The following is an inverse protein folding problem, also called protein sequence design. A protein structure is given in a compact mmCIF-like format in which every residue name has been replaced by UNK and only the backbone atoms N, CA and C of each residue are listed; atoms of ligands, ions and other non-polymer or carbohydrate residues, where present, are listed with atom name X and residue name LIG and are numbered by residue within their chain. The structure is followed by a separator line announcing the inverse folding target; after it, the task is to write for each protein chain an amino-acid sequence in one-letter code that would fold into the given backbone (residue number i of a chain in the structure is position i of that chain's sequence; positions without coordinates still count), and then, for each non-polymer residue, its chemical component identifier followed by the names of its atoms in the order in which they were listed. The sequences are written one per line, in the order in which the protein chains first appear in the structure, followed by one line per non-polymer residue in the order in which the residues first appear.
data_IF_340319168640
#
_entry.id   IF_340319168640
#
_cell.length_a   1.000
_cell.length_b   1.000
_cell.length_c   1.000
_cell.angle_alpha   90.00
_cell.angle_beta   90.00
_cell.angle_gamma   90.00
#
_symmetry.space_group_name_H-M   'P 1'
#
loop_
_entity.id
_entity.type
_entity.pdbx_description
1 polymer ?
#
# COMPACT_ATOMS: atom_id res chain seq x y z
N UNK A 1 16.45 26.02 -18.21
CA UNK A 1 15.43 24.34 -17.75
C UNK A 1 14.34 24.39 -16.89
N UNK A 2 12.97 24.55 -17.16
CA UNK A 2 11.76 24.57 -16.68
C UNK A 2 11.80 23.45 -15.46
N UNK A 3 11.35 23.51 -14.47
CA UNK A 3 11.19 22.19 -13.44
C UNK A 3 9.95 21.00 -14.04
N UNK A 4 9.89 20.27 -14.10
CA UNK A 4 9.31 18.70 -14.48
C UNK A 4 7.86 18.52 -13.62
N UNK A 5 7.84 19.93 -13.27
CA UNK A 5 6.12 19.13 -11.70
C UNK A 5 4.99 18.71 -12.63
N UNK A 6 4.91 18.87 -14.06
CA UNK A 6 3.47 18.11 -14.52
C UNK A 6 3.79 16.49 -14.61
N UNK A 7 4.78 15.81 -14.42
CA UNK A 7 4.33 14.64 -14.49
C UNK A 7 4.60 13.59 -12.99
N UNK A 8 4.69 14.35 -12.47
CA UNK A 8 4.64 13.88 -11.17
C UNK A 8 3.71 13.99 -10.27
N UNK A 9 2.68 15.18 -10.58
CA UNK A 9 1.34 15.24 -10.61
C UNK A 9 0.21 15.01 -11.03
N UNK A 10 0.50 13.62 -12.10
CA UNK A 10 0.14 12.74 -13.15
C UNK A 10 0.36 11.30 -12.40
N UNK A 11 1.22 10.99 -11.95
CA UNK A 11 1.23 9.64 -11.08
C UNK A 11 0.44 9.73 -10.23
N UNK A 12 0.24 10.73 -9.08
CA UNK A 12 -0.88 10.65 -7.78
C UNK A 12 -2.28 10.95 -8.25
N UNK A 13 -2.83 10.74 -9.69
CA UNK A 13 -4.57 11.32 -9.54
C UNK A 13 -5.09 10.03 -9.13
N UNK A 14 -6.27 10.00 -8.73
CA UNK A 14 -7.05 8.89 -8.50
C UNK A 14 -6.18 8.01 -8.08
N UNK A 15 -5.12 8.05 -6.93
CA UNK A 15 -4.53 6.80 -6.00
C UNK A 15 -4.90 6.32 -5.26
N UNK A 16 -6.23 6.93 -3.92
CA UNK A 16 -6.85 5.97 -3.22
C UNK A 16 -7.97 5.53 -4.15
N UNK A 17 -8.65 6.56 -5.10
CA UNK A 17 -9.51 5.06 -5.82
C UNK A 17 -9.19 3.95 -6.59
N UNK A 18 -7.84 4.09 -7.08
CA UNK A 18 -7.07 2.60 -7.37
C UNK A 18 -6.65 1.57 -6.15
N UNK A 19 -6.40 2.22 -4.82
CA UNK A 19 -5.82 1.11 -3.76
C UNK A 19 -7.56 0.99 -3.37
N UNK A 20 -8.64 1.59 -3.62
CA UNK A 20 -9.83 0.52 -3.18
C UNK A 20 -10.40 -0.13 -4.16
N UNK A 21 -10.17 0.27 -5.67
CA UNK A 21 -10.87 -0.83 -6.55
C UNK A 21 -9.41 -1.65 -6.99
N UNK A 22 -8.32 -1.93 -6.36
CA UNK A 22 -7.24 -3.05 -6.78
C UNK A 22 -7.46 -3.94 -6.56
N UNK A 23 -9.09 -4.24 -6.09
CA UNK A 23 -9.50 -5.85 -5.97
C UNK A 23 -10.04 -7.06 -7.55
N UNK A 24 -10.00 -5.32 -8.05
CA UNK A 24 -11.09 -5.31 -9.66
C UNK A 24 -10.09 -4.92 -10.24
N UNK A 25 -8.19 -5.49 -10.23
CA UNK A 25 -7.14 -5.04 -11.05
C UNK A 25 -7.05 -6.23 -12.15
N UNK A 26 -6.71 -5.96 -13.17
CA UNK A 26 -6.65 -6.97 -14.45
C UNK A 26 -8.13 -7.45 -15.31
N UNK A 27 -7.40 -7.78 -16.88
CA UNK A 27 -8.38 -7.53 -17.77
C UNK A 27 -9.62 -8.19 -17.87
N UNK A 28 -9.29 -9.25 -16.97
CA UNK A 28 -11.17 -10.03 -16.75
C UNK A 28 -11.85 -9.69 -15.08
N UNK A 29 -11.37 -8.77 -14.40
CA UNK A 29 -11.61 -8.47 -13.84
C UNK A 29 -12.42 -7.08 -13.69
N UNK A 30 -14.00 -7.34 -13.62
CA UNK A 30 -14.90 -5.95 -14.13
C UNK A 30 -15.43 -6.17 -12.71
N UNK A 31 -16.25 -4.83 -12.31
CA UNK A 31 -16.39 -4.36 -11.17
C UNK A 31 -18.33 -4.72 -11.44
N UNK A 32 -18.80 -5.98 -10.76
CA UNK A 32 -20.19 -6.41 -11.27
C UNK A 32 -20.99 -4.89 -10.87
N UNK A 33 -22.04 -5.08 -11.83
CA UNK A 33 -23.34 -4.00 -11.76
C UNK A 33 -24.32 -4.29 -10.12
N UNK A 34 -24.11 -5.18 -9.75
CA UNK A 34 -24.71 -5.34 -8.88
C UNK A 34 -24.18 -4.83 -7.16
N UNK A 35 -24.74 -3.98 -6.80
CA UNK A 35 -24.22 -3.41 -5.81
C UNK A 35 -23.94 -4.45 -3.90
N UNK A 36 -24.82 -5.48 -4.17
CA UNK A 36 -24.07 -6.71 -3.10
C UNK A 36 -22.80 -6.78 -3.39
N UNK A 37 -22.83 -7.51 -4.59
CA UNK A 37 -21.44 -8.66 -4.71
C UNK A 37 -20.22 -7.27 -4.24
N UNK A 38 -20.36 -6.27 -5.42
CA UNK A 38 -18.78 -5.47 -4.76
C UNK A 38 -19.01 -4.64 -3.24
N UNK A 39 -20.19 -4.34 -2.61
CA UNK A 39 -19.83 -3.99 -1.21
C UNK A 39 -19.56 -4.95 -0.30
N UNK A 40 -19.90 -6.14 -1.11
CA UNK A 40 -19.02 -7.61 0.18
C UNK A 40 -17.66 -7.65 -0.44
N UNK A 41 -17.23 -7.64 -1.18
CA UNK A 41 -16.02 -7.68 -1.76
C UNK A 41 -15.31 -6.61 -1.54
N UNK A 42 -16.07 -5.07 -1.44
CA UNK A 42 -14.86 -4.32 -1.09
C UNK A 42 -14.60 -3.50 0.77
N UNK A 43 -15.67 -4.59 1.26
CA UNK A 43 -15.86 -4.49 2.85
C UNK A 43 -14.48 -3.76 3.68
N UNK A 44 -13.73 -5.18 3.30
CA UNK A 44 -12.14 -5.29 4.37
C UNK A 44 -11.22 -4.33 4.24
N UNK A 45 -11.52 -4.54 2.50
CA UNK A 45 -10.71 -3.01 2.10
C UNK A 45 -11.42 -1.31 2.84
N UNK A 46 -12.33 -1.17 2.88
CA UNK A 46 -13.02 0.24 2.81
C UNK A 46 -13.00 0.02 4.65
N UNK A 47 -12.93 -1.08 5.43
CA UNK A 47 -12.38 -0.75 6.84
C UNK A 47 -10.99 -0.51 7.06
N UNK A 48 -10.52 -1.02 6.15
CA UNK A 48 -8.72 -1.19 6.22
C UNK A 48 -8.48 0.47 5.99
N UNK A 49 -8.78 0.85 4.90
CA UNK A 49 -8.87 2.68 4.54
C UNK A 49 -8.78 3.68 5.38
N UNK A 50 -10.31 3.21 6.35
CA UNK A 50 -10.42 4.02 7.33
C UNK A 50 -9.44 3.94 8.73
N UNK A 51 -9.51 2.59 9.01
CA UNK A 51 -8.65 2.41 9.93
C UNK A 51 -7.15 3.36 9.68
N UNK A 52 -6.52 2.75 8.76
CA UNK A 52 -5.62 3.57 8.30
C UNK A 52 -5.77 4.95 8.26
N UNK A 53 -7.01 5.63 7.88
CA UNK A 53 -6.88 7.29 7.71
C UNK A 53 -6.73 7.53 9.37
N UNK A 54 -6.64 6.93 10.51
CA UNK A 54 -6.38 7.60 12.19
C UNK A 54 -4.84 7.46 11.78
N UNK A 55 -4.03 6.69 11.06
CA UNK A 55 -2.99 6.95 11.21
C UNK A 55 -2.39 7.60 10.15
N UNK A 56 -2.79 8.44 9.87
CA UNK A 56 -2.21 9.72 8.66
C UNK A 56 -2.28 9.42 7.14
N UNK A 57 -3.59 7.90 6.97
CA UNK A 57 -2.98 8.08 5.24
C UNK A 57 -4.70 8.57 4.70
N UNK A 58 -4.66 8.74 3.69
CA UNK A 58 -5.94 9.20 3.00
C UNK A 58 -7.29 8.80 3.70
N UNK A 59 -7.68 10.09 3.67
CA UNK A 59 -9.17 9.97 4.64
C UNK A 59 -9.92 9.00 3.64
N UNK A 60 -11.56 8.76 3.93
CA UNK A 60 -12.58 8.01 2.92
C UNK A 60 -13.13 9.27 2.29
N UNK A 61 -13.27 10.18 3.06
CA UNK A 61 -13.99 11.96 1.71
C UNK A 61 -13.03 12.07 0.85
N UNK A 62 -11.68 11.88 0.98
CA UNK A 62 -11.07 11.95 0.01
C UNK A 62 -10.73 11.12 -1.43
N UNK A 63 -11.25 9.52 -0.94
CA UNK A 63 -11.58 8.49 -1.93
C UNK A 63 -12.69 8.49 -2.46
N UNK A 64 -13.43 8.80 -2.19
CA UNK A 64 -15.22 9.17 -2.69
C UNK A 64 -14.90 10.46 -3.56
N UNK A 65 -14.09 11.40 -2.90
CA UNK A 65 -14.11 12.98 -4.31
C UNK A 65 -12.96 12.03 -5.13
N UNK A 66 -12.22 11.27 -5.31
CA UNK A 66 -11.24 10.95 -6.27
C UNK A 66 -12.51 10.05 -7.18
N UNK A 67 -13.17 8.93 -6.83
CA UNK A 67 -14.09 8.53 -7.28
C UNK A 67 -14.53 8.99 -8.28
N UNK A 68 -15.55 10.28 -7.51
CA UNK A 68 -16.57 11.04 -8.54
C UNK A 68 -15.54 11.77 -9.30
N UNK A 69 -14.69 12.33 -8.94
CA UNK A 69 -13.81 12.93 -10.00
C UNK A 69 -13.92 12.03 -11.30
N UNK A 70 -13.32 10.43 -11.02
CA UNK A 70 -12.71 9.47 -11.90
C UNK A 70 -14.24 9.60 -13.07
N UNK A 71 -15.40 9.73 -12.22
CA UNK A 71 -16.77 9.21 -12.97
C UNK A 71 -17.13 10.67 -13.53
N UNK A 72 -16.91 11.80 -13.60
CA UNK A 72 -16.98 13.13 -14.32
C UNK A 72 -15.87 12.74 -15.45
N UNK A 73 -14.72 13.27 -15.51
CA UNK A 73 -13.74 12.13 -16.44
C UNK A 73 -13.71 11.26 -17.24
N UNK A 74 -14.50 10.23 -16.93
CA UNK A 74 -14.73 8.72 -17.91
C UNK A 74 -15.96 9.46 -18.32
N UNK A 75 -17.10 9.97 -18.39
CA UNK A 75 -18.24 10.88 -18.98
C UNK A 75 -17.52 11.80 -19.93
N UNK A 76 -16.38 12.49 -19.79
CA UNK A 76 -16.18 13.83 -20.67
C UNK A 76 -15.81 13.00 -22.06
N UNK A 77 -14.40 11.61 -21.06
CA UNK A 77 -13.65 11.06 -22.20
C UNK A 77 -13.49 9.51 -22.00
N UNK A 78 -14.88 8.98 -23.07
CA UNK A 78 -15.87 7.74 -22.62
C UNK A 78 -14.77 6.52 -23.34
N UNK A 79 -14.04 7.28 -23.82
CA UNK A 79 -12.69 5.76 -24.50
C UNK A 79 -11.47 5.89 -23.91
N UNK A 80 -12.01 6.58 -22.75
CA UNK A 80 -10.69 6.49 -21.76
C UNK A 80 -9.57 6.95 -21.77
N UNK A 81 -9.09 7.68 -22.66
CA UNK A 81 -7.74 9.10 -23.57
C UNK A 81 -7.18 9.49 -22.15
N UNK A 82 -8.11 10.01 -21.06
CA UNK A 82 -7.53 10.72 -20.36
C UNK A 82 -6.79 9.72 -19.31
N UNK A 83 -5.50 10.25 -19.17
CA UNK A 83 -4.43 9.47 -18.55
C UNK A 83 -4.80 9.29 -17.29
N UNK A 84 -5.85 10.12 -16.50
CA UNK A 84 -6.01 9.68 -14.68
C UNK A 84 -7.15 8.20 -15.19
N UNK A 85 -7.43 8.12 -16.21
CA UNK A 85 -8.23 6.72 -16.22
C UNK A 85 -7.73 5.74 -16.36
N UNK A 86 -6.45 5.47 -16.13
CA UNK A 86 -5.04 4.28 -16.99
C UNK A 86 -5.46 3.36 -15.96
N UNK A 87 -5.53 2.42 -16.34
CA UNK A 87 -5.52 1.26 -15.27
C UNK A 87 -6.99 1.17 -14.46
N UNK A 88 -7.77 2.46 -14.19
CA UNK A 88 -9.05 2.02 -13.11
C UNK A 88 -9.97 1.02 -13.95
N UNK A 89 -10.33 0.19 -12.71
CA UNK A 89 -11.59 -0.71 -13.08
C UNK A 89 -12.65 -0.48 -13.69
N UNK A 90 -13.26 -0.55 -14.63
CA UNK A 90 -14.57 -0.62 -15.46
C UNK A 90 -15.82 -1.68 -14.60
N UNK A 91 -16.65 -1.33 -15.08
CA UNK A 91 -18.05 -1.67 -14.45
C UNK A 91 -17.99 -3.18 -15.53
N UNK A 92 -19.40 -3.80 -14.98
CA UNK A 92 -19.52 -5.13 -16.22
C UNK A 92 -19.62 -4.55 -17.12
N UNK A 93 -20.83 -4.15 -17.25
CA UNK A 93 -20.96 -3.02 -18.14
C UNK A 93 -20.47 -2.03 -18.53
N UNK A 94 -20.14 -1.61 -19.51
CA UNK A 94 -18.83 -0.26 -19.77
C UNK A 94 -20.12 1.35 -19.80
N UNK A 95 -21.06 1.10 -20.29
CA UNK A 95 -21.57 2.65 -19.75
C UNK A 95 -22.53 2.83 -18.73
N UNK A 96 -22.27 1.76 -17.48
CA UNK A 96 -22.29 1.68 -16.50
C UNK A 96 -21.46 2.17 -15.68
N UNK A 97 -19.99 2.36 -16.11
CA UNK A 97 -19.12 2.74 -14.94
C UNK A 97 -18.87 3.96 -13.94
N UNK A 98 -19.66 5.51 -14.81
CA UNK A 98 -19.40 6.13 -13.76
C UNK A 98 -20.77 6.32 -12.95
N UNK A 99 -21.51 5.67 -12.86
CA UNK A 99 -22.63 5.59 -12.12
C UNK A 99 -22.25 4.48 -11.28
N UNK A 100 -21.51 3.28 -11.39
CA UNK A 100 -21.03 2.29 -10.33
C UNK A 100 -19.94 2.85 -9.55
N UNK A 101 -18.93 3.65 -9.95
CA UNK A 101 -18.05 4.61 -8.93
C UNK A 101 -18.43 5.83 -8.26
N UNK A 102 -19.66 6.41 -8.91
CA UNK A 102 -20.31 7.32 -7.70
C UNK A 102 -21.42 6.14 -6.64
N UNK A 103 -21.85 5.66 -6.99
CA UNK A 103 -22.36 4.37 -5.70
C UNK A 103 -21.32 4.22 -4.86
N UNK A 104 -19.92 3.46 -5.47
CA UNK A 104 -18.76 3.11 -4.72
C UNK A 104 -18.48 4.33 -3.45
N UNK A 105 -18.37 5.16 -4.14
CA UNK A 105 -18.05 7.37 -3.21
C UNK A 105 -19.37 7.07 -2.48
N UNK A 106 -20.58 6.98 -2.48
CA UNK A 106 -21.51 7.14 -1.42
C UNK A 106 -21.73 6.19 -0.60
N UNK A 107 -21.11 4.57 -0.75
CA UNK A 107 -20.75 4.20 0.08
C UNK A 107 -20.00 3.86 0.67
N UNK A 108 -18.38 4.50 0.24
CA UNK A 108 -17.48 4.45 1.04
C UNK A 108 -18.08 5.79 1.81
N UNK A 109 -18.35 7.14 1.61
CA UNK A 109 -18.50 8.19 2.70
C UNK A 109 -19.90 7.59 3.72
N UNK A 110 -20.87 6.78 3.48
CA UNK A 110 -21.51 6.31 4.52
C UNK A 110 -21.54 5.22 4.99
N UNK A 111 -19.98 4.63 4.82
CA UNK A 111 -19.80 3.46 5.29
C UNK A 111 -20.18 3.63 7.43
N UNK A 112 -20.48 2.56 7.54
CA UNK A 112 -20.61 2.50 9.37
C UNK A 112 -21.06 1.02 9.45
N UNK A 113 -20.23 0.42 9.43
CA UNK A 113 -20.18 -0.92 9.92
C UNK A 113 -20.58 -0.70 11.32
N UNK A 114 -22.06 -1.63 11.97
CA UNK A 114 -21.65 -1.85 13.29
C UNK A 114 -20.44 -2.14 14.15
N UNK A 115 -20.50 -2.56 15.40
CA UNK A 115 -19.11 -3.38 15.52
C UNK A 115 -18.96 -4.76 15.59
N UNK A 116 -19.95 -5.50 15.77
CA UNK A 116 -20.52 -6.73 15.72
C UNK A 116 -20.18 -7.10 14.04
N UNK A 117 -20.31 -6.52 13.37
CA UNK A 117 -20.16 -6.93 11.65
C UNK A 117 -19.12 -6.29 11.27
N UNK A 118 -18.24 -5.48 12.31
CA UNK A 118 -17.05 -5.11 12.37
C UNK A 118 -15.86 -6.32 12.70
N UNK A 119 -16.30 -6.69 14.08
CA UNK A 119 -15.22 -7.53 14.55
C UNK A 119 -15.63 -9.18 14.07
N UNK A 120 -16.55 -9.78 13.28
CA UNK A 120 -17.02 -10.93 12.86
C UNK A 120 -16.23 -10.88 11.53
N UNK A 121 -16.18 -10.11 10.87
CA UNK A 121 -15.04 -10.44 9.65
C UNK A 121 -13.71 -10.35 9.60
N UNK A 122 -12.76 -11.61 9.08
CA UNK A 122 -11.56 -11.55 9.69
C UNK A 122 -11.16 -10.57 8.45
N UNK A 123 -10.08 -10.13 8.89
CA UNK A 123 -9.11 -9.24 8.21
C UNK A 123 -8.64 -9.95 6.67
N UNK A 124 -8.68 -9.24 5.94
CA UNK A 124 -8.34 -10.39 4.13
C UNK A 124 -6.41 -9.47 4.08
N UNK A 125 -5.99 -10.43 2.96
CA UNK A 125 -5.09 -9.92 2.52
C UNK A 125 -5.02 -8.24 2.16
N UNK A 126 -5.65 -7.51 1.42
CA UNK A 126 -5.96 -6.88 0.77
C UNK A 126 -6.13 -5.26 2.14
N UNK A 127 -6.70 -5.60 2.69
CA UNK A 127 -6.69 -5.31 4.19
C UNK A 127 -5.59 -4.79 4.92
N UNK A 128 -5.07 -6.34 4.92
CA UNK A 128 -3.87 -6.45 5.73
C UNK A 128 -2.63 -5.32 5.17
N UNK A 129 -3.10 -5.67 3.85
CA UNK A 129 -1.32 -4.89 3.34
C UNK A 129 -1.48 -3.48 3.21
N UNK A 130 -2.72 -2.70 3.58
CA UNK A 130 -2.96 -1.14 3.73
C UNK A 130 -2.42 -1.02 4.94
N UNK A 131 -1.56 -1.96 6.05
CA UNK A 131 -1.43 -1.70 7.18
C UNK A 131 0.30 -1.70 6.92
N UNK A 132 0.93 -1.88 5.91
CA UNK A 132 2.71 -2.29 5.54
C UNK A 132 2.53 -1.27 4.13
N UNK A 133 2.58 -0.38 4.14
CA UNK A 133 2.83 0.49 2.94
C UNK A 133 4.18 0.64 2.69
N UNK A 134 4.97 0.62 3.26
CA UNK A 134 6.75 0.32 3.20
C UNK A 134 6.96 -0.87 2.57
N UNK A 135 6.44 -2.01 3.60
CA UNK A 135 6.92 -3.16 2.62
C UNK A 135 6.85 -3.21 1.65
N UNK A 136 5.26 -3.30 1.07
CA UNK A 136 4.96 -3.38 -0.11
C UNK A 136 5.94 -2.45 -1.80
N UNK A 137 6.68 -1.57 -0.91
CA UNK A 137 7.84 -1.26 -1.70
C UNK A 137 9.40 -1.96 -1.85
N UNK A 138 9.69 -2.30 -0.57
CA UNK A 138 11.15 -2.59 0.06
C UNK A 138 11.21 -4.44 -0.23
N UNK A 139 10.39 -4.93 0.31
CA UNK A 139 10.34 -6.73 0.13
C UNK A 139 10.54 -6.95 -1.25
N UNK A 140 9.45 -6.56 -1.72
CA UNK A 140 10.38 -7.15 -4.02
C UNK A 140 11.81 -6.92 -4.20
N UNK A 141 12.36 -5.62 -3.62
CA UNK A 141 13.85 -5.71 -3.75
C UNK A 141 14.51 -6.32 -2.96
N UNK A 142 14.32 -6.81 -2.13
CA UNK A 142 15.43 -7.92 -1.16
C UNK A 142 14.67 -9.17 -1.43
N UNK A 143 13.27 -9.34 -2.14
CA UNK A 143 13.01 -10.85 -2.07
C UNK A 143 12.30 -11.08 -3.79
N UNK A 144 12.19 -10.39 -4.58
CA UNK A 144 11.36 -10.01 -5.90
C UNK A 144 11.97 -11.80 -7.15
N UNK A 145 11.61 -11.70 -7.80
CA UNK A 145 12.08 -12.82 -9.05
C UNK A 145 13.19 -12.51 -9.99
N UNK A 146 13.27 -10.63 -9.95
CA UNK A 146 14.36 -10.16 -10.42
C UNK A 146 15.50 -10.45 -9.89
N UNK A 147 15.46 -10.42 -8.69
CA UNK A 147 17.13 -10.37 -7.94
C UNK A 147 18.12 -8.94 -7.97
N UNK A 148 17.28 -7.91 -9.02
CA UNK A 148 17.83 -7.15 -8.87
C UNK A 148 17.91 -5.98 -8.71
N UNK A 149 18.25 -5.31 -7.43
CA UNK A 149 18.37 -4.00 -7.88
C UNK A 149 19.21 -3.29 -6.48
N UNK A 150 19.84 -4.77 -5.52
CA UNK A 150 20.97 -3.88 -5.38
C UNK A 150 22.49 -4.71 -5.21
N UNK A 151 22.76 -4.70 -6.34
CA UNK A 151 24.25 -5.17 -6.84
C UNK A 151 24.23 -6.35 -6.93
N UNK A 152 24.67 -7.05 -8.52
CA UNK A 152 25.36 -8.48 -8.49
C UNK A 152 25.83 -9.11 -7.39
N UNK A 153 26.24 -7.95 -6.84
CA UNK A 153 27.49 -8.27 -5.54
C UNK A 153 26.15 -9.02 -3.88
N UNK A 154 25.34 -9.17 -4.40
CA UNK A 154 24.36 -9.53 -3.31
C UNK A 154 24.11 -11.61 -3.19
N UNK A 155 24.41 -12.23 -3.88
CA UNK A 155 24.15 -13.47 -4.12
C UNK A 155 24.40 -13.86 -3.17
N UNK A 156 25.31 -13.54 -2.63
CA UNK A 156 26.25 -14.53 -1.01
C UNK A 156 25.99 -13.43 -0.11
N UNK A 157 25.69 -12.26 0.24
CA UNK A 157 25.20 -11.21 0.94
C UNK A 157 24.62 -11.65 1.94
N UNK A 158 24.82 -11.57 3.88
CA UNK A 158 24.12 -11.72 4.77
C UNK A 158 23.06 -10.87 4.76
N UNK A 159 21.77 -10.97 5.18
CA UNK A 159 20.24 -10.05 5.50
C UNK A 159 21.27 -8.80 6.29
N UNK A 160 22.10 -9.13 7.22
CA UNK A 160 22.66 -7.94 7.99
C UNK A 160 23.33 -7.07 6.71
N UNK A 161 23.84 -7.82 5.53
CA UNK A 161 24.73 -6.31 5.12
C UNK A 161 23.40 -6.20 4.18
N UNK A 162 22.30 -6.84 3.39
CA UNK A 162 21.63 -6.53 3.00
C UNK A 162 20.50 -5.16 3.42
N UNK A 163 20.48 -4.85 4.72
CA UNK A 163 19.25 -4.26 5.31
C UNK A 163 20.97 -2.80 5.20
N UNK A 164 21.84 -2.83 5.63
CA UNK A 164 23.18 -2.17 5.75
C UNK A 164 22.78 -1.46 4.37
N UNK A 165 22.48 -1.95 3.30
CA UNK A 165 22.67 -1.28 1.88
C UNK A 165 21.66 -0.74 1.89
N UNK A 166 20.52 -0.98 2.10
CA UNK A 166 19.25 -0.10 1.72
C UNK A 166 18.96 0.83 2.62
N UNK A 167 19.93 0.57 3.70
CA UNK A 167 20.47 1.74 4.89
C UNK A 167 20.61 2.91 4.22
N UNK A 168 22.12 2.71 3.59
CA UNK A 168 22.47 3.46 2.75
C UNK A 168 22.26 4.27 1.64
N UNK A 169 21.70 3.87 0.38
CA UNK A 169 20.68 3.94 -0.46
C UNK A 169 19.59 4.51 -0.02
N UNK A 170 19.10 4.49 1.11
CA UNK A 170 17.68 6.14 1.64
C UNK A 170 18.73 7.11 2.19
N UNK A 171 19.88 7.53 2.04
CA UNK A 171 19.92 8.41 2.39
C UNK A 171 20.18 9.54 1.10
N UNK A 172 19.68 10.86 1.64
CA UNK A 172 19.62 11.43 2.97
C UNK A 172 18.49 11.53 3.45
N UNK A 173 17.88 10.69 2.84
CA UNK A 173 15.94 10.54 3.34
C UNK A 173 15.97 9.70 4.58
N UNK A 174 16.81 9.14 4.67
CA UNK A 174 17.03 8.13 6.24
C UNK A 174 16.03 8.70 7.77
N UNK A 175 16.58 10.02 7.32
CA UNK A 175 15.66 10.17 9.10
C UNK A 175 13.94 10.69 8.61
N UNK A 176 13.22 10.51 7.74
CA UNK A 176 12.18 10.78 6.88
C UNK A 176 11.31 9.51 6.68
N UNK A 177 12.43 8.64 6.18
CA UNK A 177 11.96 7.08 6.01
C UNK A 177 11.82 5.72 6.66
N UNK A 178 13.25 6.26 7.45
CA UNK A 178 13.46 4.90 8.55
C UNK A 178 12.56 4.22 9.46
N UNK A 179 12.27 5.41 10.20
CA UNK A 179 11.25 5.87 11.12
C UNK A 179 9.87 4.58 10.60
N UNK A 180 9.40 5.11 9.58
CA UNK A 180 7.98 3.99 9.16
C UNK A 180 8.28 3.03 9.24
N UNK A 181 9.63 2.50 8.16
CA UNK A 181 10.13 1.17 8.45
C UNK A 181 9.99 0.23 9.92
N UNK A 182 10.42 1.61 10.49
CA UNK A 182 10.70 0.56 12.08
C UNK A 182 9.54 0.58 12.75
N UNK A 183 8.37 1.29 12.51
CA UNK A 183 6.99 0.57 12.73
C UNK A 183 6.34 -0.42 11.93
N UNK A 184 6.69 -0.50 10.82
CA UNK A 184 5.70 -1.63 10.15
C UNK A 184 6.65 -3.03 10.15
N UNK A 185 8.04 -3.16 10.93
CA UNK A 185 8.40 -4.15 11.67
C UNK A 185 8.01 -4.26 12.73
N UNK A 186 8.08 -3.81 13.65
CA UNK A 186 7.00 -4.30 15.25
C UNK A 186 5.24 -3.85 14.86
N UNK A 187 4.44 -3.61 13.71
CA UNK A 187 3.62 -3.80 13.75
C UNK A 187 3.09 -5.32 12.66
N UNK A 188 3.92 -5.91 12.09
CA UNK A 188 4.42 -7.24 11.64
C UNK A 188 4.97 -8.24 12.42
N UNK A 189 5.34 -7.85 13.92
CA UNK A 189 5.44 -8.77 14.82
C UNK A 189 4.33 -9.01 16.10
N UNK A 190 3.41 -7.61 15.54
CA UNK A 190 1.99 -7.84 16.16
C UNK A 190 0.89 -8.00 15.98
N UNK A 191 1.22 -8.65 14.56
CA UNK A 191 -0.12 -8.72 13.93
C UNK A 191 -0.01 -10.69 13.49
N UNK A 192 0.85 -10.61 13.22
CA UNK A 192 1.40 -12.18 12.90
C UNK A 192 1.85 -12.62 14.11
N UNK A 193 1.61 -14.30 14.78
CA UNK A 193 2.18 -14.66 15.53
C UNK A 193 3.16 -15.85 15.34
N UNK A 194 3.33 -16.42 13.66
CA UNK A 194 3.91 -17.30 13.90
C UNK A 194 5.07 -16.96 12.26
N UNK A 195 5.85 -17.64 12.41
CA UNK A 195 6.70 -17.59 10.93
C UNK A 195 6.16 -17.94 9.35
N UNK A 196 4.91 -18.90 10.02
CA UNK A 196 4.13 -19.67 8.37
C UNK A 196 3.33 -18.34 8.24
N UNK A 197 2.54 -17.90 9.49
CA UNK A 197 1.72 -16.62 9.01
C UNK A 197 2.13 -15.35 8.61
N UNK A 198 3.29 -14.68 8.61
CA UNK A 198 4.42 -13.91 7.95
C UNK A 198 4.97 -14.88 6.55
N UNK A 199 5.58 -15.64 6.65
CA UNK A 199 6.13 -16.13 4.98
C UNK A 199 4.74 -16.07 4.50
N UNK A 200 3.80 -16.67 4.34
CA UNK A 200 2.33 -16.32 3.85
C UNK A 200 1.93 -15.47 3.23
N UNK A 201 2.33 -14.14 4.12
CA UNK A 201 1.52 -12.72 4.03
C UNK A 201 2.62 -12.34 2.92
N UNK A 202 3.80 -12.11 3.73
CA UNK A 202 5.29 -11.28 2.99
C UNK A 202 5.79 -11.67 1.69
N UNK A 203 5.95 -13.50 1.68
CA UNK A 203 6.35 -14.06 0.64
C UNK A 203 5.78 -14.22 -1.04
N UNK A 204 4.15 -14.55 -0.29
CA UNK A 204 3.15 -14.78 -1.44
C UNK A 204 2.03 -13.52 -1.59
N UNK A 205 1.28 -13.83 -0.73
CA UNK A 205 -0.28 -13.31 -0.85
C UNK A 205 -0.20 -11.84 -1.15
N UNK A 206 0.72 -10.92 -0.78
CA UNK A 206 0.79 -9.21 -0.45
C UNK A 206 1.64 -8.96 -1.43
N UNK A 207 2.86 -9.22 -1.03
CA UNK A 207 4.63 -8.32 -0.89
C UNK A 207 5.53 -9.00 -2.11
N UNK A 208 4.92 -9.98 -2.53
CA UNK A 208 5.69 -10.85 -3.62
C UNK A 208 6.88 -11.17 -3.04
N UNK A 209 7.84 -10.92 -1.82
CA UNK A 209 9.08 -11.16 -1.26
C UNK A 209 9.30 -12.57 -0.66
N UNK A 210 9.85 -13.65 -1.51
CA UNK A 210 9.97 -14.77 -1.15
C UNK A 210 11.15 -14.56 0.28
N UNK A 211 11.01 -15.07 1.67
CA UNK A 211 11.72 -15.28 2.69
C UNK A 211 13.51 -15.40 2.45
N UNK A 212 14.15 -15.81 1.20
CA UNK A 212 15.36 -15.86 0.77
C UNK A 212 15.74 -17.27 1.40
N UNK A 213 16.56 -17.13 2.68
CA UNK A 213 17.23 -18.16 3.56
C UNK A 213 16.57 -18.31 4.78
N UNK A 214 16.09 -17.11 5.14
CA UNK A 214 16.17 -15.91 6.47
C UNK A 214 14.53 -16.47 7.36
N UNK A 215 14.28 -16.45 8.37
CA UNK A 215 12.59 -16.47 8.73
C UNK A 215 12.77 -15.03 8.94
N UNK A 216 11.07 -15.04 9.15
CA UNK A 216 10.77 -13.14 8.82
C UNK A 216 10.66 -13.42 10.75
N UNK A 217 10.59 -13.64 11.16
CA UNK A 217 10.51 -13.53 12.60
C UNK A 217 12.09 -12.70 12.92
N UNK A 218 12.86 -13.83 12.51
CA UNK A 218 14.67 -13.09 13.09
C UNK A 218 14.97 -11.80 12.22
N UNK A 219 14.00 -11.67 10.88
CA UNK A 219 14.73 -10.89 9.80
C UNK A 219 13.82 -9.11 10.59
N UNK A 220 12.92 -8.69 11.15
CA UNK A 220 12.08 -8.17 11.20
C UNK A 220 12.55 -6.94 12.43
N UNK A 221 13.35 -7.63 13.74
CA UNK A 221 13.56 -7.51 14.48
C UNK A 221 14.99 -7.28 14.06
N UNK A 222 15.98 -7.61 13.22
CA UNK A 222 17.38 -7.01 12.80
C UNK A 222 16.87 -5.76 12.20
N UNK A 223 16.24 -5.77 11.23
CA UNK A 223 15.35 -4.59 10.31
C UNK A 223 15.52 -3.50 10.95
N UNK A 224 14.54 -3.34 12.04
CA UNK A 224 13.90 -2.50 13.03
C UNK A 224 14.99 -2.23 14.04
N UNK A 225 16.08 -2.51 14.20
CA UNK A 225 17.15 -2.88 15.24
C UNK A 225 18.12 -1.64 14.35
N UNK A 226 18.70 -2.31 13.58
CA UNK A 226 19.40 -1.47 12.56
C UNK A 226 19.03 -0.46 12.07
N UNK A 227 17.79 -0.29 11.35
CA UNK A 227 17.51 1.38 11.12
C UNK A 227 17.61 2.56 12.51
N UNK A 228 17.08 1.65 13.70
CA UNK A 228 17.50 2.55 15.01
C UNK A 228 18.72 2.86 14.84
N UNK A 229 20.00 2.15 14.90
CA UNK A 229 21.22 2.30 15.27
C UNK A 229 21.75 3.52 14.33
N UNK A 230 21.25 3.30 13.28
CA UNK A 230 22.00 4.20 11.89
C UNK A 230 21.52 5.36 12.26
N UNK A 231 20.00 5.57 12.86
CA UNK A 231 19.54 6.87 12.77
C UNK A 231 19.83 7.60 14.06
N UNK A 232 20.24 6.90 15.12
CA UNK A 232 20.78 7.32 16.62
C UNK A 232 22.63 7.44 16.04
N UNK A 233 23.33 6.87 15.41
CA UNK A 233 24.91 7.02 15.15
C UNK A 233 24.82 8.33 14.21
N UNK A 234 24.05 8.46 12.72
CA UNK A 234 24.50 9.06 11.56
C UNK A 234 23.87 10.44 11.51
N UNK A 235 22.26 10.54 12.76
CA UNK A 235 21.93 11.59 12.47
C UNK A 235 21.64 12.52 14.18
N UNK A 236 22.24 13.74 13.65
CA UNK A 236 21.57 14.86 15.37
C UNK A 236 20.42 14.73 15.49
N UNK A 237 19.82 14.79 16.82
CA UNK A 237 18.55 14.91 16.58
C UNK A 237 17.78 15.57 15.74
N UNK A 238 17.14 15.25 15.35
CA UNK A 238 16.05 16.02 14.33
C UNK A 238 15.26 17.06 14.91
N UNK A 239 14.68 17.21 16.31
CA UNK A 239 14.33 18.12 17.08
C UNK A 239 15.05 18.52 18.30
N UNK A 240 15.45 19.99 17.79
CA UNK A 240 15.94 20.95 19.05
C UNK A 240 14.46 21.18 19.80
N UNK A 241 14.11 21.22 20.96
CA UNK A 241 13.84 22.10 21.62
C UNK A 241 13.72 23.64 21.64
N UNK A 242 13.06 24.31 20.88
CA UNK A 242 13.32 25.84 21.03
C UNK A 242 13.16 26.16 22.48
N UNK A 243 14.40 27.27 22.91
CA UNK A 243 14.52 28.33 24.37
C UNK A 243 13.78 29.05 24.62
#
# INVERSE_FOLDING_TARGET
MTPTHGKEVEYWQLAGARTLLSPYEGWSKRIPDNAAEWRERLFTLVRGLRTASVDGARHPAEISAELRLAADLFEAFPDGSHKALKNLPRAATEERTPGVWREIADYVDNWGADLETFCARPMDTWELSLRFPRFSQILPIYFGQDGVAISDDMHDATSEEGIRMYIEETHPRCPWDLPSVVAECHQAMAVFHTEHQMDRFFSSAAMAGGSGTEDFTDFFPLFARLCVEHLRESHSPLWEPRA
#
